data_IF_005767405079
#
_entry.id   IF_005767405079
#
_cell.length_a   1.000
_cell.length_b   1.000
_cell.length_c   1.000
_cell.angle_alpha   90.00
_cell.angle_beta   90.00
_cell.angle_gamma   90.00
#
_symmetry.space_group_name_H-M   'P 1'
#
loop_
_entity.id
_entity.type
_entity.pdbx_description
1 polymer ?
#
# COMPACT_ATOMS: atom_id res chain seq x y z
N UNK A 1 -12.72 -16.69 -13.59
CA UNK A 1 -11.99 -15.39 -12.59
C UNK A 1 -11.48 -16.44 -11.12
N UNK A 2 -10.37 -16.17 -10.88
CA UNK A 2 -9.49 -16.45 -10.17
C UNK A 2 -8.72 -15.48 -9.26
N UNK A 3 -8.88 -15.29 -7.87
CA UNK A 3 -8.02 -14.29 -7.16
C UNK A 3 -6.22 -14.23 -7.20
N UNK A 4 -6.10 -13.16 -7.56
CA UNK A 4 -4.08 -13.39 -7.54
C UNK A 4 -4.22 -12.24 -6.36
N UNK A 5 -3.26 -12.70 -5.35
CA UNK A 5 -2.94 -11.75 -4.23
C UNK A 5 -2.03 -12.84 -3.16
N UNK A 6 -1.51 -11.79 -2.41
CA UNK A 6 -0.66 -12.49 -0.91
C UNK A 6 -1.44 -13.56 -0.03
N UNK A 7 -2.94 -13.21 -0.31
CA UNK A 7 -3.93 -13.55 0.83
C UNK A 7 -3.95 -12.69 2.07
N UNK A 8 -3.06 -11.97 2.54
CA UNK A 8 -2.62 -10.95 3.49
C UNK A 8 -3.47 -9.82 3.55
N UNK A 9 -3.99 -9.39 4.77
CA UNK A 9 -4.28 -8.17 4.94
C UNK A 9 -3.71 -7.36 5.35
N UNK A 10 -3.08 -5.97 5.22
CA UNK A 10 -2.50 -4.98 5.26
C UNK A 10 -2.90 -3.14 6.02
N UNK A 11 -2.54 -3.00 6.70
CA UNK A 11 -3.17 -1.54 6.78
C UNK A 11 -2.78 -0.85 6.19
N UNK A 12 -3.34 0.36 5.81
CA UNK A 12 -2.36 1.52 5.26
C UNK A 12 -1.11 1.90 6.25
N UNK A 13 -1.29 2.75 7.41
CA UNK A 13 -0.73 2.80 8.64
C UNK A 13 0.68 1.90 8.39
N UNK A 14 0.61 0.21 8.74
CA UNK A 14 1.27 -1.04 8.49
C UNK A 14 2.48 -0.73 7.52
N UNK A 15 1.63 -0.74 5.83
CA UNK A 15 2.54 -0.51 4.76
C UNK A 15 3.08 0.91 4.53
N UNK A 16 2.82 1.67 5.49
CA UNK A 16 3.45 3.25 5.41
C UNK A 16 5.13 3.04 6.23
N UNK A 17 4.64 2.43 7.33
CA UNK A 17 6.01 1.85 8.42
C UNK A 17 6.72 1.22 7.76
N UNK A 18 6.62 -0.39 7.57
CA UNK A 18 7.30 -1.36 6.78
C UNK A 18 8.15 -0.15 5.60
N UNK A 19 8.09 0.66 4.73
CA UNK A 19 8.19 1.39 3.97
C UNK A 19 9.29 2.24 4.29
N UNK A 20 8.83 3.01 5.71
CA UNK A 20 9.88 3.74 6.53
C UNK A 20 11.22 2.79 6.98
N UNK A 21 10.84 1.67 7.58
CA UNK A 21 12.36 0.71 7.74
C UNK A 21 13.02 0.32 6.66
N UNK A 22 12.21 -0.06 5.77
CA UNK A 22 12.75 -0.20 4.87
C UNK A 22 13.82 0.89 3.83
N UNK A 23 13.46 2.33 3.90
CA UNK A 23 13.76 3.46 3.18
C UNK A 23 14.60 3.76 4.84
N UNK A 24 15.14 2.84 5.76
CA UNK A 24 16.00 3.30 6.81
C UNK A 24 16.16 4.24 7.24
N UNK A 25 14.56 4.85 7.80
CA UNK A 25 13.93 6.42 8.12
C UNK A 25 12.85 5.61 9.35
N UNK A 26 13.33 4.51 10.13
CA UNK A 26 12.28 4.09 11.36
C UNK A 26 11.27 5.15 12.21
N UNK A 27 12.58 5.87 12.24
CA UNK A 27 11.54 7.46 12.83
C UNK A 27 10.10 8.46 12.19
N UNK A 28 10.40 8.17 10.66
CA UNK A 28 9.40 8.88 9.83
C UNK A 28 8.05 7.80 10.15
N UNK A 29 7.21 8.54 11.08
CA UNK A 29 6.09 8.17 10.79
C UNK A 29 4.97 8.55 10.00
N UNK A 30 3.56 7.88 10.01
CA UNK A 30 3.01 8.45 9.03
C UNK A 30 2.10 9.09 9.62
N UNK A 31 1.25 10.28 8.79
CA UNK A 31 0.60 11.10 9.57
C UNK A 31 -0.99 10.56 9.62
N UNK A 32 -1.48 10.22 10.43
CA UNK A 32 -2.85 9.65 10.22
C UNK A 32 -4.00 11.06 10.53
N UNK A 33 -4.44 11.19 9.13
CA UNK A 33 -5.38 12.41 8.97
C UNK A 33 -7.06 12.16 9.58
N UNK A 34 -7.15 10.80 9.68
CA UNK A 34 -8.55 10.24 10.14
C UNK A 34 -9.64 10.35 8.99
N UNK A 35 -9.54 11.23 8.14
CA UNK A 35 -9.98 10.81 6.89
C UNK A 35 -10.52 9.76 5.54
N UNK A 36 -11.20 9.39 4.87
CA UNK A 36 -11.02 8.54 3.86
C UNK A 36 -11.85 9.48 2.69
N UNK A 37 -11.31 8.67 1.93
CA UNK A 37 -11.72 9.13 0.47
C UNK A 37 -13.10 8.65 0.25
N UNK A 38 -14.15 8.86 -0.51
CA UNK A 38 -15.40 8.38 -0.93
C UNK A 38 -15.31 7.86 -1.72
N UNK A 39 -16.27 6.66 -1.49
CA UNK A 39 -15.49 4.85 -1.93
C UNK A 39 -14.36 3.99 -1.37
N UNK A 40 -13.88 4.69 -0.57
CA UNK A 40 -12.42 3.24 -0.08
C UNK A 40 -13.57 2.25 0.73
N UNK A 41 -12.59 1.04 0.05
CA UNK A 41 -12.80 0.10 1.20
C UNK A 41 -12.19 -0.25 1.69
N UNK A 42 -12.92 -0.33 3.16
CA UNK A 42 -12.52 -0.38 4.14
C UNK A 42 -11.41 -1.97 4.60
N UNK A 43 -11.77 -2.91 4.01
CA UNK A 43 -11.09 -4.14 3.88
C UNK A 43 -11.06 -4.82 2.09
N UNK A 44 -9.91 -4.83 1.23
CA UNK A 44 -9.65 -5.30 0.31
C UNK A 44 -8.47 -6.06 0.17
N UNK A 45 -9.07 -7.90 0.17
CA UNK A 45 -7.90 -8.63 0.02
C UNK A 45 -8.35 -9.65 -0.97
N UNK A 46 -7.47 -10.68 -1.07
CA UNK A 46 -7.87 -11.68 -2.40
C UNK A 46 -7.52 -12.85 -1.17
N UNK A 47 -9.07 -13.50 -1.32
CA UNK A 47 -9.06 -15.03 -0.79
C UNK A 47 -8.72 -15.67 -2.38
N UNK A 48 -7.47 -16.40 -1.63
CA UNK A 48 -6.55 -17.58 -2.64
C UNK A 48 -6.56 -18.57 -2.71
N UNK A 49 -7.58 -19.28 -1.82
CA UNK A 49 -7.71 -20.79 -1.98
C UNK A 49 -7.84 -21.48 -3.13
N UNK A 50 -9.03 -20.63 -4.13
CA UNK A 50 -8.92 -21.32 -6.24
C UNK A 50 -7.92 -21.42 -6.37
N UNK A 51 -6.87 -20.39 -6.02
CA UNK A 51 -5.85 -19.85 -6.52
C UNK A 51 -5.05 -21.17 -6.37
N UNK A 52 -4.77 -21.49 -5.00
CA UNK A 52 -4.13 -22.69 -4.39
C UNK A 52 -4.00 -24.00 -4.62
N UNK A 53 -5.41 -24.64 -5.05
CA UNK A 53 -6.08 -25.20 -5.78
C UNK A 53 -5.82 -25.76 -6.95
N UNK A 54 -6.37 -24.66 -7.36
CA UNK A 54 -6.35 -25.23 -9.13
C UNK A 54 -5.01 -24.98 -9.81
N UNK A 55 -4.32 -24.04 -9.23
CA UNK A 55 -2.98 -23.89 -10.22
C UNK A 55 -1.74 -23.97 -9.15
N UNK A 56 -1.87 -24.50 -7.97
CA UNK A 56 -0.62 -24.86 -7.04
C UNK A 56 0.01 -23.34 -7.20
N UNK A 57 -0.82 -22.30 -7.03
CA UNK A 57 -0.24 -20.83 -6.78
C UNK A 57 -0.11 -20.91 -5.03
N UNK A 58 1.25 -20.42 -5.03
CA UNK A 58 1.56 -20.07 -3.08
C UNK A 58 2.19 -18.59 -3.78
N UNK A 59 1.79 -17.40 -2.76
CA UNK A 59 2.55 -15.89 -2.87
C UNK A 59 4.25 -16.82 -2.04
N UNK A 60 5.04 -16.48 -3.28
CA UNK A 60 6.69 -16.72 -2.56
C UNK A 60 7.23 -15.33 -1.92
N UNK A 61 6.99 -14.65 -1.40
CA UNK A 61 7.36 -13.34 -1.06
C UNK A 61 6.31 -12.60 0.14
N UNK A 62 6.38 -12.35 0.68
CA UNK A 62 5.57 -11.43 2.24
C UNK A 62 5.62 -10.17 1.89
N UNK A 63 4.99 -9.01 2.17
CA UNK A 63 4.95 -7.18 2.09
C UNK A 63 6.21 -6.99 2.64
N UNK A 64 6.63 -7.37 4.05
CA UNK A 64 7.47 -7.43 4.89
C UNK A 64 9.34 -7.63 4.08
N UNK A 65 9.03 -8.78 3.85
CA UNK A 65 10.23 -9.45 3.00
C UNK A 65 10.81 -8.93 2.10
N UNK A 66 9.98 -8.16 0.94
CA UNK A 66 9.89 -7.36 -0.64
C UNK A 66 10.20 -6.10 -0.85
N UNK A 67 10.26 -5.48 0.14
CA UNK A 67 10.41 -4.09 0.04
C UNK A 67 11.89 -3.29 -0.58
N UNK A 68 13.21 -4.12 -0.25
CA UNK A 68 14.52 -3.83 -0.74
C UNK A 68 14.46 -3.43 -1.99
N UNK A 69 14.12 -4.20 -2.81
CA UNK A 69 14.58 -3.64 -4.84
C UNK A 69 13.63 -2.54 -5.14
N UNK A 70 12.26 -2.71 -4.40
CA UNK A 70 10.87 -1.21 -4.33
C UNK A 70 11.67 -0.03 -4.31
N UNK A 71 12.13 -0.04 -2.56
CA UNK A 71 12.85 1.33 -2.34
C UNK A 71 14.12 1.57 -2.63
N UNK A 72 14.87 0.34 -3.16
CA UNK A 72 16.12 0.70 -4.00
C UNK A 72 16.02 1.72 -5.11
N UNK A 73 14.81 0.96 -6.18
CA UNK A 73 14.47 1.61 -7.47
C UNK A 73 13.89 3.52 -6.99
N UNK A 74 13.10 3.27 -5.98
CA UNK A 74 12.59 4.58 -5.76
C UNK A 74 13.40 5.68 -5.46
N UNK A 75 14.04 5.44 -4.36
CA UNK A 75 15.34 6.21 -4.32
C UNK A 75 16.46 6.46 -5.24
N UNK A 76 16.42 5.74 -6.36
CA UNK A 76 17.15 6.23 -7.54
C UNK A 76 15.98 7.51 -8.43
N UNK A 77 15.09 7.38 -8.29
CA UNK A 77 14.39 8.71 -8.99
C UNK A 77 14.07 10.00 -8.41
N UNK A 78 14.26 10.73 -9.63
CA UNK A 78 13.97 12.30 -8.94
C UNK A 78 12.13 12.39 -9.08
N UNK A 79 11.36 12.82 -7.69
CA UNK A 79 10.69 12.49 -7.61
C UNK A 79 10.02 13.96 -7.15
N UNK A 80 8.79 14.29 -7.86
CA UNK A 80 7.87 15.69 -7.22
C UNK A 80 6.96 15.18 -5.91
N UNK A 81 7.30 15.91 -5.01
CA UNK A 81 5.68 15.77 -4.18
C UNK A 81 4.66 16.89 -4.52
N UNK A 82 3.72 16.18 -5.12
CA UNK A 82 2.41 16.64 -5.55
C UNK A 82 0.88 16.23 -3.97
N UNK A 83 1.72 15.61 -2.95
CA UNK A 83 0.65 16.03 -1.81
C UNK A 83 -0.31 16.73 -1.59
N UNK A 84 0.07 18.45 -1.43
CA UNK A 84 -0.53 19.15 -1.18
C UNK A 84 -1.32 19.58 -2.21
N UNK A 85 -1.45 19.42 -3.75
CA UNK A 85 -1.91 19.49 -4.79
C UNK A 85 -2.83 18.43 -5.20
N UNK A 86 -2.64 17.38 -4.55
CA UNK A 86 -3.76 16.22 -4.48
C UNK A 86 -4.59 15.89 -3.50
N UNK A 87 -4.52 16.86 -2.19
CA UNK A 87 -5.08 16.82 -1.19
C UNK A 87 -6.56 17.81 -1.69
N UNK A 88 -6.03 19.36 -1.93
CA UNK A 88 -6.89 20.48 -2.48
C UNK A 88 -7.67 19.77 -3.47
N UNK A 89 -7.00 19.07 -4.52
CA UNK A 89 -7.89 18.69 -5.70
C UNK A 89 -8.94 17.42 -4.82
N UNK A 90 -9.07 17.05 -3.98
CA UNK A 90 -9.91 16.11 -3.46
C UNK A 90 -11.04 16.74 -3.12
N UNK A 91 -10.59 17.81 -1.84
CA UNK A 91 -11.40 18.65 -1.26
C UNK A 91 -11.94 19.42 -2.22
N UNK A 92 -11.89 20.20 -3.11
CA UNK A 92 -12.33 20.83 -4.43
C UNK A 92 -13.44 20.24 -4.97
N UNK A 93 -12.90 18.24 -4.83
CA UNK A 93 -14.32 17.53 -5.51
C UNK A 93 -15.38 16.98 -4.40
N UNK A 94 -14.89 17.32 -3.02
CA UNK A 94 -15.45 16.70 -1.52
C UNK A 94 -15.48 15.03 -1.91
N UNK A 95 -14.63 14.63 -2.14
CA UNK A 95 -14.10 13.35 -2.53
C UNK A 95 -13.08 13.03 -1.01
N UNK A 96 -12.66 13.96 -0.12
CA UNK A 96 -12.16 13.41 1.63
C UNK A 96 -13.22 14.60 2.06
N UNK A 97 -13.61 14.04 3.29
CA UNK A 97 -14.35 14.97 4.10
C UNK A 97 -13.19 14.99 5.62
#
# INVERSE_FOLDING_TARGET
VINIGSGQAYTIAAVAQLLAEAMNLPELAPEILGKARSGDIRNCFADIDKARRLLGFEPAFRLEDSLEEFVTWVGSMAVVDRGADMRRQLEERGLVT
#
